data_IF_296060323604
#
_entry.id   IF_296060323604
#
_cell.length_a   1.000
_cell.length_b   1.000
_cell.length_c   1.000
_cell.angle_alpha   90.00
_cell.angle_beta   90.00
_cell.angle_gamma   90.00
#
_symmetry.space_group_name_H-M   'P 1'
#
loop_
_entity.id
_entity.type
_entity.pdbx_description
1 polymer ?
#
# COMPACT_ATOMS: atom_id res chain seq x y z
N UNK A 1 -17.31 0.10 9.16
CA UNK A 1 -18.19 0.79 8.29
C UNK A 1 -18.07 -0.24 6.53
N UNK A 2 -16.83 -0.63 6.32
CA UNK A 2 -16.89 -0.63 4.81
C UNK A 2 -16.66 -2.35 4.72
N UNK A 3 -16.92 -3.12 5.92
CA UNK A 3 -16.34 -4.76 6.19
C UNK A 3 -17.79 -5.34 5.88
N UNK A 4 -19.10 -4.66 5.80
CA UNK A 4 -20.09 -5.05 5.21
C UNK A 4 -20.27 -4.71 4.19
N UNK A 5 -19.47 -4.54 3.06
CA UNK A 5 -19.97 -4.33 1.86
C UNK A 5 -20.23 -5.42 1.03
N UNK A 6 -21.73 -5.88 0.80
CA UNK A 6 -21.76 -7.02 0.23
C UNK A 6 -21.45 -6.71 -1.37
N UNK A 7 -20.42 -7.62 -1.76
CA UNK A 7 -20.08 -8.00 -2.62
C UNK A 7 -21.00 -8.51 -3.81
N UNK A 8 -22.20 -8.90 -4.65
CA UNK A 8 -23.04 -9.03 -5.31
C UNK A 8 -22.47 -10.65 -5.67
N UNK A 9 -23.05 -11.71 -5.26
CA UNK A 9 -22.81 -12.80 -5.53
C UNK A 9 -22.43 -12.95 -6.88
N UNK A 10 -22.61 -12.58 -7.63
CA UNK A 10 -21.97 -12.75 -9.07
C UNK A 10 -20.86 -12.05 -9.79
N UNK A 11 -20.02 -11.71 -8.37
CA UNK A 11 -18.77 -11.49 -8.33
C UNK A 11 -17.70 -12.45 -8.62
N UNK A 12 -18.10 -13.43 -8.11
CA UNK A 12 -17.84 -15.29 -7.46
C UNK A 12 -17.21 -15.98 -8.43
N UNK A 13 -17.84 -15.83 -9.99
CA UNK A 13 -17.39 -16.70 -10.72
C UNK A 13 -17.01 -16.05 -12.28
N UNK A 14 -15.42 -16.20 -12.16
CA UNK A 14 -15.18 -16.52 -13.60
C UNK A 14 -13.58 -16.77 -13.43
N UNK A 15 -13.62 -18.04 -13.65
CA UNK A 15 -11.87 -18.85 -13.70
C UNK A 15 -11.09 -18.33 -14.69
N UNK A 16 -9.65 -18.12 -14.28
CA UNK A 16 -9.08 -17.84 -15.24
C UNK A 16 -7.69 -17.20 -14.51
N UNK A 17 -6.75 -17.66 -14.75
CA UNK A 17 -5.34 -16.89 -13.87
C UNK A 17 -4.88 -15.59 -14.16
N UNK A 18 -5.37 -14.21 -15.44
CA UNK A 18 -5.02 -13.42 -15.16
C UNK A 18 -5.71 -12.48 -14.89
N UNK A 19 -7.41 -12.72 -15.47
CA UNK A 19 -8.46 -11.66 -15.07
C UNK A 19 -8.45 -11.85 -13.82
N UNK A 20 -8.41 -12.54 -12.98
CA UNK A 20 -9.29 -12.53 -11.28
C UNK A 20 -8.17 -11.41 -10.47
N UNK A 21 -6.76 -11.21 -11.05
CA UNK A 21 -6.16 -10.88 -10.21
C UNK A 21 -7.08 -9.18 -10.20
N UNK A 22 -6.86 -8.91 -11.78
CA UNK A 22 -7.09 -7.05 -12.11
C UNK A 22 -8.70 -6.76 -11.71
N UNK A 23 -9.46 -8.14 -11.72
CA UNK A 23 -10.76 -7.88 -11.05
C UNK A 23 -10.66 -7.34 -9.50
N UNK A 24 -10.27 -8.48 -9.00
CA UNK A 24 -10.22 -7.97 -7.65
C UNK A 24 -9.75 -6.49 -6.99
N UNK A 25 -8.73 -6.31 -7.54
CA UNK A 25 -7.90 -4.71 -7.15
C UNK A 25 -8.91 -3.42 -7.92
N UNK A 26 -9.05 -3.88 -8.88
CA UNK A 26 -9.86 -3.03 -9.75
C UNK A 26 -11.33 -2.64 -9.35
N UNK A 27 -12.35 -3.27 -8.53
CA UNK A 27 -13.16 -3.50 -7.77
C UNK A 27 -12.70 -2.66 -6.18
N UNK A 28 -11.75 -2.46 -6.18
CA UNK A 28 -11.58 -1.63 -4.34
C UNK A 28 -12.17 0.19 -5.05
N UNK A 29 -12.83 0.69 -4.00
CA UNK A 29 -13.31 1.89 -4.06
C UNK A 29 -12.33 2.82 -3.92
N UNK A 30 -12.05 4.21 -4.84
CA UNK A 30 -10.76 4.64 -4.28
C UNK A 30 -11.28 5.59 -3.48
N UNK A 31 -10.91 5.63 -2.20
CA UNK A 31 -11.14 6.26 -0.88
C UNK A 31 -9.68 7.24 -0.56
N UNK A 32 -10.27 8.44 -0.38
CA UNK A 32 -9.29 9.57 -0.05
C UNK A 32 -8.73 9.62 1.14
N UNK A 33 -7.59 9.24 1.40
CA UNK A 33 -6.99 9.87 2.98
C UNK A 33 -6.92 11.13 2.36
N UNK A 34 -7.51 12.24 3.56
CA UNK A 34 -7.50 12.98 4.18
C UNK A 34 -6.17 13.78 4.31
N UNK A 35 -5.85 15.15 3.72
CA UNK A 35 -4.38 15.35 3.78
C UNK A 35 -3.55 15.69 5.19
N UNK A 36 -4.41 15.95 6.43
CA UNK A 36 -4.19 16.17 8.46
C UNK A 36 -3.82 14.23 8.51
N UNK A 37 -4.23 13.26 8.21
CA UNK A 37 -4.01 12.04 7.79
C UNK A 37 -3.09 11.27 7.26
N UNK A 38 -2.43 11.69 5.79
CA UNK A 38 -1.31 11.57 5.02
C UNK A 38 -0.12 12.24 5.58
N UNK A 39 -0.60 13.39 5.97
CA UNK A 39 1.10 14.03 6.75
C UNK A 39 0.98 13.24 8.30
N UNK A 40 0.05 12.91 8.77
CA UNK A 40 0.38 12.03 10.06
C UNK A 40 1.10 10.74 9.80
N UNK A 41 0.49 10.21 8.78
CA UNK A 41 1.06 8.68 8.14
C UNK A 41 2.50 9.29 8.27
N UNK A 42 2.85 10.22 7.58
CA UNK A 42 4.30 10.38 7.13
C UNK A 42 5.37 10.57 8.31
N UNK A 43 4.54 11.50 9.37
CA UNK A 43 4.90 11.83 10.31
C UNK A 43 5.25 10.59 11.42
N UNK A 44 4.31 9.89 11.43
CA UNK A 44 4.51 8.62 12.43
C UNK A 44 5.50 7.63 12.06
N UNK A 45 6.03 7.33 10.30
CA UNK A 45 6.75 7.01 9.99
C UNK A 45 7.86 7.58 10.24
N UNK A 46 8.01 8.57 10.36
CA UNK A 46 9.47 9.60 10.53
C UNK A 46 10.04 9.43 9.10
N UNK A 47 9.46 9.95 8.07
CA UNK A 47 9.79 10.13 6.65
C UNK A 47 11.33 11.08 7.02
N UNK A 48 12.04 10.80 6.02
CA UNK A 48 13.51 11.36 5.96
C UNK A 48 13.84 12.01 4.89
N UNK A 49 15.70 12.46 4.12
CA UNK A 49 16.37 12.17 3.08
C UNK A 49 16.51 11.26 2.87
N UNK A 50 16.98 10.15 3.40
CA UNK A 50 17.07 8.79 2.95
C UNK A 50 16.15 7.94 2.67
N UNK A 51 14.58 7.97 2.87
CA UNK A 51 13.74 7.13 2.53
C UNK A 51 13.40 7.00 0.93
N UNK A 52 13.10 5.77 1.07
CA UNK A 52 12.38 5.49 -0.47
C UNK A 52 10.75 4.83 -0.11
N UNK A 53 10.11 5.66 -0.25
CA UNK A 53 9.04 6.04 -0.05
C UNK A 53 8.23 4.88 -0.94
N UNK A 54 6.92 3.53 -0.74
CA UNK A 54 6.22 2.91 -1.89
C UNK A 54 4.79 3.12 -1.09
N UNK A 55 4.22 3.66 -1.58
CA UNK A 55 2.90 4.07 -2.06
C UNK A 55 1.62 2.58 -2.93
N UNK A 56 1.36 1.93 -2.31
CA UNK A 56 0.35 0.40 -3.10
C UNK A 56 -0.80 0.67 -3.41
N UNK A 57 -1.56 1.33 -4.59
CA UNK A 57 -2.91 1.71 -4.10
C UNK A 57 -2.80 3.49 -4.39
N UNK A 58 -1.50 3.84 -5.02
CA UNK A 58 -1.39 5.30 -4.87
C UNK A 58 -2.68 6.47 -5.63
N UNK A 59 -3.50 5.97 -6.26
CA UNK A 59 -4.71 6.78 -6.08
C UNK A 59 -4.24 7.84 -7.12
N UNK A 60 -4.53 9.30 -6.38
CA UNK A 60 -4.12 10.55 -7.28
C UNK A 60 -2.34 11.26 -6.77
N UNK A 61 -1.52 10.30 -5.83
CA UNK A 61 -0.52 10.46 -5.66
C UNK A 61 -0.01 11.43 -4.60
N UNK A 62 -1.37 12.03 -3.50
CA UNK A 62 -0.95 12.60 -2.75
C UNK A 62 -0.29 12.30 -1.41
N UNK A 63 0.37 10.89 -1.11
CA UNK A 63 1.05 10.41 -0.19
C UNK A 63 2.66 10.57 -0.83
N UNK A 64 2.86 10.38 -1.79
CA UNK A 64 3.94 10.67 -2.68
C UNK A 64 4.24 11.78 -2.73
N UNK A 65 3.77 12.70 -3.31
CA UNK A 65 3.96 14.18 -3.08
C UNK A 65 4.00 14.62 -1.73
N UNK A 66 3.24 14.67 -1.13
CA UNK A 66 3.35 14.83 0.43
C UNK A 66 5.19 14.58 0.71
N UNK A 67 5.36 13.39 0.61
CA UNK A 67 6.76 12.31 1.26
C UNK A 67 7.95 13.28 0.58
N UNK A 68 7.84 13.27 -0.94
CA UNK A 68 8.86 14.33 -1.35
C UNK A 68 8.77 15.54 -0.94
N UNK A 69 7.52 16.50 -1.21
CA UNK A 69 7.64 18.15 -1.37
C UNK A 69 8.13 18.61 0.32
N UNK A 70 6.97 18.02 0.87
CA UNK A 70 6.55 18.19 2.80
C UNK A 70 8.19 17.48 3.52
N UNK A 71 8.28 16.21 3.42
CA UNK A 71 9.22 15.58 4.08
C UNK A 71 10.56 15.44 3.53
N UNK A 72 10.45 15.37 2.89
CA UNK A 72 11.77 15.48 1.73
C UNK A 72 12.44 14.17 1.28
N UNK A 73 11.68 13.46 1.18
CA UNK A 73 11.84 11.99 1.09
C UNK A 73 12.79 11.64 -0.43
N UNK A 74 14.06 10.92 -0.04
CA UNK A 74 14.89 11.05 -1.63
C UNK A 74 13.86 10.44 -2.36
N UNK A 75 12.85 9.68 -2.41
CA UNK A 75 12.06 9.27 -3.58
C UNK A 75 10.72 8.72 -3.20
N UNK A 76 9.85 8.45 -4.15
CA UNK A 76 8.62 7.96 -4.11
C UNK A 76 8.29 7.32 -5.34
N UNK A 77 7.47 5.75 -4.86
CA UNK A 77 6.97 5.00 -5.66
C UNK A 77 5.57 4.69 -5.53
N UNK A 78 4.85 4.40 -7.04
CA UNK A 78 3.43 4.61 -6.66
C UNK A 78 2.71 3.61 -7.77
N UNK A 79 2.52 2.53 -6.97
CA UNK A 79 1.54 1.52 -7.94
C UNK A 79 0.07 1.67 -7.97
N UNK A 80 -0.61 1.64 -9.01
CA UNK A 80 -1.88 2.15 -9.38
C UNK A 80 -2.60 1.51 -10.32
N UNK A 81 -3.76 1.21 -10.90
CA UNK A 81 -4.26 0.36 -11.69
C UNK A 81 -5.06 1.48 -12.80
N UNK A 82 -5.90 2.34 -11.98
CA UNK A 82 -6.32 3.31 -12.78
C UNK A 82 -5.88 4.51 -13.33
N UNK A 83 -6.15 4.32 -14.80
CA UNK A 83 -5.20 5.49 -15.78
C UNK A 83 -5.74 6.84 -15.33
N UNK A 84 -6.56 7.20 -15.04
CA UNK A 84 -7.39 8.15 -14.82
C UNK A 84 -6.88 8.78 -13.57
N UNK A 85 -6.11 7.89 -12.39
CA UNK A 85 -5.54 8.67 -11.16
C UNK A 85 -3.94 9.05 -11.29
N UNK A 86 -3.70 7.67 -12.46
CA UNK A 86 -2.01 8.35 -12.59
C UNK A 86 -1.94 9.36 -13.52
N UNK A 87 -2.82 10.24 -14.49
CA UNK A 87 -2.89 10.73 -15.03
C UNK A 87 -2.92 11.92 -14.11
N UNK A 88 -4.30 12.28 -13.58
CA UNK A 88 -4.04 13.30 -12.44
C UNK A 88 -2.87 13.61 -11.16
N UNK A 89 -2.30 12.31 -10.89
CA UNK A 89 -0.88 12.34 -10.52
C UNK A 89 0.21 12.64 -10.96
N UNK A 90 0.07 12.48 -12.13
CA UNK A 90 1.62 13.22 -12.98
C UNK A 90 1.22 14.55 -13.24
N UNK A 91 -0.42 14.97 -13.43
CA UNK A 91 -0.25 16.58 -13.65
C UNK A 91 0.17 17.28 -12.45
N UNK A 92 -0.18 16.80 -11.54
CA UNK A 92 0.46 17.69 -10.22
C UNK A 92 1.75 17.42 -10.34
N UNK A 93 2.50 16.30 -10.69
CA UNK A 93 3.90 16.02 -10.33
C UNK A 93 4.37 17.36 -11.30
N UNK A 94 4.07 17.29 -12.52
CA UNK A 94 4.50 18.24 -13.60
C UNK A 94 4.52 19.57 -13.17
N UNK A 95 3.51 19.72 -12.37
CA UNK A 95 2.46 21.44 -11.87
C UNK A 95 4.03 21.66 -11.21
N UNK A 96 4.23 20.79 -9.99
CA UNK A 96 5.47 21.24 -8.82
C UNK A 96 6.71 20.05 -8.97
N UNK A 97 7.06 20.07 -10.22
CA UNK A 97 8.80 19.98 -10.71
C UNK A 97 9.14 18.88 -10.13
N UNK A 98 8.45 17.85 -9.56
CA UNK A 98 8.81 16.66 -8.83
C UNK A 98 8.95 15.35 -9.85
N UNK A 99 9.16 15.39 -11.03
CA UNK A 99 8.97 13.76 -12.05
C UNK A 99 10.23 12.85 -11.90
N UNK A 100 11.35 13.97 -11.36
CA UNK A 100 12.56 13.14 -10.94
C UNK A 100 12.65 12.15 -9.63
N UNK A 101 12.02 12.82 -8.92
CA UNK A 101 11.69 12.11 -7.79
C UNK A 101 10.37 11.31 -7.46
N UNK A 102 9.47 11.35 -8.19
CA UNK A 102 8.60 10.44 -7.93
C UNK A 102 7.88 9.64 -9.40
N UNK A 103 7.91 8.31 -9.22
CA UNK A 103 7.86 7.15 -10.23
C UNK A 103 6.38 6.42 -9.77
N UNK A 104 5.43 6.86 -10.90
CA UNK A 104 4.27 6.22 -10.91
C UNK A 104 4.15 5.60 -12.03
N UNK A 105 4.06 3.54 -11.32
CA UNK A 105 3.60 2.62 -12.11
C UNK A 105 2.17 2.26 -12.49
N UNK A 106 1.75 2.29 -13.47
CA UNK A 106 0.43 1.61 -14.00
C UNK A 106 0.56 -0.19 -13.97
N UNK A 107 0.28 -0.07 -12.78
CA UNK A 107 -0.09 -1.98 -12.91
C UNK A 107 -0.85 -2.66 -11.77
N UNK A 108 -0.57 -3.98 -11.19
CA UNK A 108 -0.89 -4.14 -9.95
C UNK A 108 0.04 -4.08 -9.12
N UNK A 109 0.12 -3.56 -7.89
CA UNK A 109 0.36 -4.06 -6.74
C UNK A 109 1.10 -5.10 -6.35
N UNK A 110 1.03 -6.13 -6.71
CA UNK A 110 1.28 -7.35 -6.34
C UNK A 110 2.59 -7.53 -7.27
N UNK A 111 2.57 -6.94 -8.25
CA UNK A 111 3.92 -7.21 -9.27
C UNK A 111 4.96 -6.36 -8.53
N UNK A 112 4.72 -4.85 -7.48
CA UNK A 112 5.50 -4.05 -6.99
C UNK A 112 7.05 -4.89 -6.46
N UNK A 113 8.39 -4.52 -6.85
CA UNK A 113 9.55 -5.17 -6.17
C UNK A 113 9.66 -4.01 -4.70
N UNK A 114 9.15 -4.65 -3.74
CA UNK A 114 9.90 -4.31 -2.58
C UNK A 114 10.97 -3.58 -2.06
N UNK A 115 12.11 -4.62 -2.79
CA UNK A 115 13.46 -4.43 -2.68
C UNK A 115 14.21 -3.37 -1.53
N UNK A 116 13.90 -2.28 -2.63
CA UNK A 116 14.08 -1.10 -2.31
C UNK A 116 13.90 -0.17 -1.42
N UNK A 117 12.53 -0.22 -1.11
CA UNK A 117 11.17 0.32 -0.03
C UNK A 117 11.74 0.30 1.08
N UNK A 118 11.78 1.69 1.77
CA UNK A 118 12.08 1.74 3.13
C UNK A 118 10.79 2.35 4.13
N UNK A 119 10.21 2.75 3.17
CA UNK A 119 8.67 3.21 3.81
C UNK A 119 7.44 2.64 2.96
N UNK A 120 6.42 1.85 3.43
CA UNK A 120 5.08 1.50 2.31
C UNK A 120 4.34 1.79 2.73
N UNK A 121 3.57 2.78 2.36
CA UNK A 121 2.05 3.13 2.67
C UNK A 121 1.32 2.24 2.32
N UNK A 122 0.00 1.88 2.36
CA UNK A 122 -1.38 1.21 2.17
C UNK A 122 -2.24 1.87 2.55
N UNK A 123 -3.67 2.17 2.33
CA UNK A 123 -4.90 2.16 2.40
C UNK A 123 -5.75 0.98 1.39
N UNK A 124 -5.71 0.15 1.75
CA UNK A 124 -6.88 -0.97 1.35
C UNK A 124 -7.76 -1.70 2.31
N UNK A 125 -8.46 -2.97 1.89
CA UNK A 125 -9.43 -3.46 3.13
C UNK A 125 -8.84 -4.87 3.39
N UNK A 126 -9.07 -5.15 4.56
CA UNK A 126 -8.41 -6.16 5.16
C UNK A 126 -8.11 -7.45 4.52
N UNK A 127 -9.17 -8.11 3.67
CA UNK A 127 -8.72 -8.70 3.02
C UNK A 127 -7.43 -8.47 1.70
N UNK A 128 -7.25 -7.34 1.60
CA UNK A 128 -6.33 -6.89 0.58
C UNK A 128 -4.57 -6.67 1.03
N UNK A 129 -5.09 -6.56 2.52
CA UNK A 129 -3.75 -6.55 3.47
C UNK A 129 -3.50 -8.06 3.81
N UNK A 130 -4.51 -8.65 3.89
CA UNK A 130 -4.14 -10.27 4.49
C UNK A 130 -3.38 -10.72 3.39
N UNK A 131 -3.52 -10.59 1.82
CA UNK A 131 -2.83 -10.70 0.88
C UNK A 131 -1.70 -10.44 0.73
N UNK A 132 -1.48 -9.55 0.89
CA UNK A 132 -0.25 -8.07 0.48
C UNK A 132 1.06 -8.78 1.84
N UNK A 133 0.22 -9.57 3.21
CA UNK A 133 1.24 -9.60 4.24
C UNK A 133 2.32 -10.83 4.11
N UNK A 134 2.05 -11.67 2.97
CA UNK A 134 2.89 -12.59 2.26
C UNK A 134 4.07 -12.10 1.48
N UNK A 135 3.81 -11.10 0.71
CA UNK A 135 4.55 -10.39 0.69
C UNK A 135 5.27 -9.35 0.78
N UNK A 136 4.77 -8.83 2.00
CA UNK A 136 6.07 -7.88 2.88
C UNK A 136 7.04 -8.91 3.67
N UNK A 137 6.40 -10.03 4.34
CA UNK A 137 7.13 -11.28 4.76
C UNK A 137 8.35 -11.67 3.99
N UNK A 138 8.18 -11.72 2.75
CA UNK A 138 8.95 -11.99 1.96
C UNK A 138 10.07 -11.42 1.05
N UNK A 139 9.71 -9.56 1.04
CA UNK A 139 10.43 -9.17 0.15
C UNK A 139 11.02 -7.47 0.88
N UNK A 140 10.24 -7.73 1.98
CA UNK A 140 11.22 -6.01 2.88
C UNK A 140 12.06 -6.75 3.22
N UNK A 141 12.66 -5.53 3.46
CA UNK A 141 14.32 -5.36 4.18
C UNK A 141 13.83 -5.45 5.29
N UNK A 142 14.68 -5.98 6.35
CA UNK A 142 14.98 -5.30 8.00
C UNK A 142 14.88 -3.86 8.18
N UNK A 143 14.17 -3.83 8.95
CA UNK A 143 13.89 -1.97 9.20
C UNK A 143 12.55 -1.48 8.46
N UNK A 144 12.52 -1.91 7.10
CA UNK A 144 10.87 -0.93 6.44
C UNK A 144 10.52 -1.08 7.21
N UNK A 145 9.28 0.11 7.66
CA UNK A 145 8.53 0.45 7.86
C UNK A 145 7.10 0.64 7.03
N UNK A 146 6.04 0.17 7.60
CA UNK A 146 5.40 -0.21 6.69
C UNK A 146 3.62 0.27 7.36
N UNK A 147 2.91 1.52 6.92
CA UNK A 147 1.65 2.53 7.81
C UNK A 147 0.66 2.22 6.77
N UNK A 148 -0.26 1.42 7.38
CA UNK A 148 -1.77 1.05 7.15
C UNK A 148 -2.58 1.83 7.29
N UNK A 149 -3.65 2.63 6.81
CA UNK A 149 -4.70 3.15 7.38
C UNK A 149 -5.81 2.49 7.39
N UNK A 150 -6.73 2.91 8.56
CA UNK A 150 -7.89 1.80 8.89
C UNK A 150 -8.10 0.94 8.83
N UNK A 151 -7.19 -0.15 8.18
CA UNK A 151 -6.92 -1.52 8.45
C UNK A 151 -6.20 -2.08 8.65
N UNK A 152 -5.67 -2.52 9.65
CA UNK A 152 -4.89 -3.67 10.30
C UNK A 152 -3.73 -4.53 9.57
N UNK A 153 -3.05 -5.27 9.71
CA UNK A 153 -2.88 -6.56 9.15
C UNK A 153 -2.99 -7.67 10.43
N UNK A 154 -3.79 -8.68 10.10
CA UNK A 154 -4.23 -9.98 10.70
C UNK A 154 -3.28 -10.48 11.21
N UNK A 155 -2.66 -10.86 12.44
CA UNK A 155 -1.78 -11.53 13.11
C UNK A 155 0.04 -11.07 12.78
N UNK A 156 -0.41 -9.77 12.50
CA UNK A 156 0.59 -8.80 12.89
C UNK A 156 1.03 -7.82 13.96
N UNK A 157 1.98 -8.04 14.39
CA UNK A 157 2.30 -6.75 15.85
C UNK A 157 2.24 -5.67 15.32
N UNK A 158 1.43 -4.81 15.79
CA UNK A 158 1.92 -2.95 15.32
C UNK A 158 3.07 -2.15 16.48
N UNK A 159 3.91 -1.81 15.74
CA UNK A 159 4.84 -0.96 16.92
C UNK A 159 4.01 0.04 17.27
N UNK A 160 3.38 0.44 16.43
CA UNK A 160 2.45 1.24 17.14
C UNK A 160 1.25 1.70 17.08
N UNK A 161 0.11 2.29 17.41
CA UNK A 161 -1.36 2.29 17.13
C UNK A 161 -1.55 3.45 17.22
N UNK A 162 -2.38 4.21 16.02
CA UNK A 162 -3.08 6.28 16.30
C UNK A 162 -4.42 6.09 16.09
N UNK A 163 -4.81 7.33 16.76
CA UNK A 163 -6.11 7.41 16.22
C UNK A 163 -5.89 8.86 15.91
N UNK A 164 -6.36 9.26 14.75
CA UNK A 164 -6.01 10.79 14.30
C UNK A 164 -7.52 11.14 13.18
N UNK A 165 -8.05 12.27 13.92
CA UNK A 165 -9.10 12.89 12.59
C UNK A 165 -10.13 11.43 12.51
N UNK A 166 -10.83 10.50 13.28
CA UNK A 166 -11.41 9.36 13.11
C UNK A 166 -11.25 8.16 12.65
N UNK A 167 -9.58 8.57 12.53
CA UNK A 167 -8.85 7.38 11.43
C UNK A 167 -8.06 6.63 12.41
N UNK A 168 -7.66 5.07 12.12
CA UNK A 168 -6.53 4.74 13.02
C UNK A 168 -4.98 4.47 11.38
N UNK A 169 -3.98 4.80 12.54
CA UNK A 169 -3.07 4.78 11.39
C UNK A 169 -2.11 3.44 12.36
N UNK A 170 -1.85 2.39 11.65
CA UNK A 170 -1.48 1.58 12.03
C UNK A 170 0.58 1.30 11.67
N UNK A 171 1.49 1.15 12.40
CA UNK A 171 2.96 1.73 11.86
C UNK A 171 3.59 0.19 12.52
N UNK A 172 3.60 -0.51 11.26
CA UNK A 172 4.89 -1.86 11.71
C UNK A 172 5.88 -2.05 10.88
N UNK A 173 7.14 -2.10 11.80
CA UNK A 173 8.57 -2.52 11.46
C UNK A 173 8.83 -3.53 11.29
N UNK A 174 9.24 -3.97 9.97
CA UNK A 174 9.98 -5.46 9.83
C UNK A 174 11.62 -6.00 10.07
N UNK A 175 11.45 -7.26 10.87
CA UNK A 175 10.66 -8.41 10.64
C UNK A 175 9.97 -8.26 12.01
N UNK A 176 9.98 -7.53 13.12
CA UNK A 176 9.60 -7.32 14.08
C UNK A 176 8.12 -7.65 14.30
N UNK A 177 7.23 -6.66 13.96
CA UNK A 177 6.29 -7.21 12.96
C UNK A 177 5.60 -8.00 12.79
N UNK A 178 6.02 -9.22 12.22
CA UNK A 178 6.09 -10.22 11.46
C UNK A 178 5.64 -11.57 13.22
N UNK A 179 4.74 -12.17 12.97
CA UNK A 179 4.76 -13.06 13.62
C UNK A 179 5.30 -14.26 13.38
N UNK A 180 5.79 -15.03 14.24
CA UNK A 180 6.87 -16.50 13.84
C UNK A 180 5.97 -16.69 12.74
N UNK A 181 6.50 -17.51 11.51
CA UNK A 181 5.83 -17.89 10.54
C UNK A 181 4.74 -19.16 10.64
N UNK A 182 3.59 -18.54 10.78
CA UNK A 182 2.39 -19.61 11.50
C UNK A 182 2.39 -20.22 9.97
N UNK A 183 2.18 -21.29 10.65
CA UNK A 183 2.21 -22.54 9.70
C UNK A 183 1.24 -21.94 7.89
N UNK A 184 1.99 -21.64 6.98
CA UNK A 184 1.52 -21.47 6.07
C UNK A 184 0.78 -22.34 5.29
N UNK A 185 -0.49 -21.91 5.25
CA UNK A 185 -1.65 -23.01 4.74
C UNK A 185 -1.00 -23.23 3.02
N UNK A 186 -0.92 -24.60 2.91
CA UNK A 186 -0.12 -25.13 2.03
C UNK A 186 -0.79 -24.91 0.69
N UNK A 187 -1.90 -24.59 1.04
CA UNK A 187 -2.85 -23.72 -0.61
C UNK A 187 -2.26 -22.81 -1.38
N UNK A 188 -1.42 -22.26 -1.10
CA UNK A 188 -0.91 -20.95 -1.46
C UNK A 188 0.91 -20.91 -2.25
N UNK A 189 1.44 -21.92 -1.77
CA UNK A 189 2.58 -22.26 -2.31
C UNK A 189 2.75 -22.63 -3.82
N UNK A 190 1.71 -22.93 -4.64
CA UNK A 190 1.44 -23.50 -5.58
C UNK A 190 1.04 -22.70 -7.24
N UNK A 191 0.48 -21.16 -6.55
CA UNK A 191 0.05 -20.38 -7.22
C UNK A 191 0.69 -19.14 -7.58
N UNK A 192 1.94 -18.81 -7.47
CA UNK A 192 2.90 -17.51 -7.76
C UNK A 192 3.76 -17.51 -8.54
N UNK A 193 4.20 -19.39 -9.26
CA UNK A 193 5.46 -19.68 -9.73
C UNK A 193 5.29 -20.58 -11.25
N UNK A 194 3.89 -20.28 -11.32
CA UNK A 194 4.13 -20.79 -13.18
C UNK A 194 3.55 -19.83 -13.92
#
# INVERSE_FOLDING_TARGET
MLDQMNLPSSALRLSSGGREKEFFWGCLPFLVTPPGVVRRMLELARIGSSDVVMDLGSGDGRVLLTAVKDFGAKMAIGYELRGDLINSARERLESLNLQDRVLLVKGDLMDADLSEATVIFIYLTGTANDRLRFKFEEEVKPGTRIVSHDFGMEGWNPAKVESFEGHKIYLYVAPEAFEKPSQRPSKWRLRFWT
#
